data_IF_409434653809
#
_entry.id   IF_409434653809
#
_cell.length_a   1.000
_cell.length_b   1.000
_cell.length_c   1.000
_cell.angle_alpha   90.00
_cell.angle_beta   90.00
_cell.angle_gamma   90.00
#
_symmetry.space_group_name_H-M   'P 1'
#
loop_
_entity.id
_entity.type
_entity.pdbx_description
1 polymer ?
#
# COMPACT_ATOMS: atom_id res chain seq x y z
N UNK A 1 4.92 -10.35 2.89
CA UNK A 1 5.61 -10.13 4.45
C UNK A 1 5.06 -11.00 5.74
N UNK A 2 6.10 -11.38 6.16
CA UNK A 2 6.43 -12.41 7.20
C UNK A 2 5.56 -11.81 7.97
N UNK A 3 4.59 -11.67 8.59
CA UNK A 3 3.75 -11.19 9.69
C UNK A 3 2.38 -11.88 9.80
N UNK A 4 1.74 -12.32 10.76
CA UNK A 4 0.43 -12.88 11.04
C UNK A 4 -0.50 -11.71 10.79
N UNK A 5 -1.61 -11.72 10.07
CA UNK A 5 -3.08 -10.95 9.97
C UNK A 5 -4.00 -11.73 9.73
N UNK A 6 -5.26 -11.12 9.93
CA UNK A 6 -6.38 -11.52 10.16
C UNK A 6 -7.07 -11.36 8.50
N UNK A 7 -7.66 -12.37 8.08
CA UNK A 7 -8.11 -12.89 6.52
C UNK A 7 -9.38 -11.87 6.53
N UNK A 8 -9.94 -11.42 5.70
CA UNK A 8 -11.20 -11.29 5.25
C UNK A 8 -11.52 -11.22 3.72
N UNK A 9 -13.05 -11.54 3.66
CA UNK A 9 -13.61 -11.35 2.38
C UNK A 9 -15.08 -10.43 2.62
N UNK A 10 -14.97 -9.91 1.33
CA UNK A 10 -16.38 -8.90 1.02
C UNK A 10 -17.35 -9.82 0.87
N UNK A 11 -18.97 -9.57 1.35
CA UNK A 11 -19.51 -11.15 0.90
C UNK A 11 -21.04 -10.22 0.85
N UNK A 12 -21.89 -9.92 -0.66
CA UNK A 12 -23.84 -9.98 -0.37
C UNK A 12 -24.20 -10.45 0.54
N UNK A 13 -24.65 -9.85 1.79
CA UNK A 13 -26.00 -10.67 2.78
C UNK A 13 -27.01 -10.36 2.49
N UNK A 14 -27.49 -11.40 2.85
CA UNK A 14 -29.59 -12.15 2.74
C UNK A 14 -29.45 -12.46 3.91
N UNK A 15 -30.67 -11.51 4.92
CA UNK A 15 -31.41 -12.29 5.79
C UNK A 15 -32.85 -12.76 5.65
N UNK A 16 -33.24 -13.73 5.76
CA UNK A 16 -34.80 -14.06 5.09
C UNK A 16 -34.63 -14.08 4.22
N UNK A 17 -34.14 -14.16 3.16
CA UNK A 17 -34.00 -13.53 1.83
C UNK A 17 -34.00 -12.51 1.34
N UNK A 18 -34.47 -11.51 2.28
CA UNK A 18 -34.23 -9.86 2.07
C UNK A 18 -32.38 -9.42 1.71
N UNK A 19 -31.85 -8.54 0.83
CA UNK A 19 -31.03 -8.31 0.56
C UNK A 19 -30.72 -7.43 2.19
N UNK A 20 -29.49 -7.41 2.85
CA UNK A 20 -28.68 -6.70 3.89
C UNK A 20 -27.56 -5.94 4.11
N UNK A 21 -27.10 -5.83 3.05
CA UNK A 21 -25.86 -4.67 2.95
C UNK A 21 -24.27 -5.82 2.37
N UNK A 22 -23.44 -5.21 2.45
CA UNK A 22 -22.22 -5.58 2.01
C UNK A 22 -21.33 -5.72 3.71
N UNK A 23 -21.52 -6.95 3.54
CA UNK A 23 -20.86 -7.68 5.00
C UNK A 23 -19.07 -7.79 4.45
N UNK A 24 -18.13 -7.74 5.71
CA UNK A 24 -16.79 -8.72 5.94
C UNK A 24 -17.10 -9.84 6.78
N UNK A 25 -17.07 -11.09 5.92
CA UNK A 25 -16.56 -12.59 6.57
C UNK A 25 -15.17 -11.87 6.82
N UNK A 26 -15.07 -12.06 8.42
CA UNK A 26 -13.21 -11.90 9.13
C UNK A 26 -12.91 -13.42 9.54
N UNK A 27 -11.61 -13.69 9.69
CA UNK A 27 -11.26 -14.34 10.35
C UNK A 27 -10.82 -14.24 11.81
N UNK A 28 -11.31 -14.98 12.75
CA UNK A 28 -11.28 -14.70 14.39
C UNK A 28 -9.89 -14.66 14.69
N UNK A 29 -9.66 -13.01 15.16
CA UNK A 29 -8.12 -13.20 15.79
C UNK A 29 -8.27 -13.16 17.33
N UNK A 30 -8.90 -14.46 17.73
CA UNK A 30 -8.95 -15.41 19.14
C UNK A 30 -8.09 -16.63 19.09
N UNK A 31 -8.03 -17.66 20.24
CA UNK A 31 -7.51 -19.18 20.21
C UNK A 31 -8.25 -19.53 19.30
N UNK A 32 -9.22 -19.46 17.94
CA UNK A 32 -9.12 -20.18 16.86
C UNK A 32 -8.60 -19.84 15.54
N UNK A 33 -7.77 -18.79 15.55
CA UNK A 33 -7.06 -18.26 14.50
C UNK A 33 -5.90 -19.05 14.69
N UNK A 34 -5.01 -18.96 16.06
CA UNK A 34 -3.79 -19.97 16.34
C UNK A 34 -4.21 -21.64 15.70
N UNK A 35 -5.32 -21.98 16.05
CA UNK A 35 -5.93 -23.64 16.01
C UNK A 35 -5.82 -23.26 14.28
N UNK A 36 -6.23 -22.32 13.45
CA UNK A 36 -7.06 -22.59 12.20
C UNK A 36 -5.42 -22.31 11.05
N UNK A 37 -4.56 -21.51 11.69
CA UNK A 37 -3.11 -21.39 11.11
C UNK A 37 -1.96 -22.29 11.78
N UNK A 38 -2.05 -22.33 12.65
CA UNK A 38 -1.01 -23.53 13.22
C UNK A 38 -1.19 -25.20 13.86
N UNK A 39 -2.66 -25.40 14.09
CA UNK A 39 -2.93 -26.71 14.21
C UNK A 39 -3.27 -26.46 16.21
N UNK A 40 -2.89 -25.37 16.68
CA UNK A 40 -2.71 -24.92 17.80
C UNK A 40 -4.07 -25.60 18.72
N UNK A 41 -4.52 -26.00 19.50
CA UNK A 41 -5.42 -26.37 20.39
C UNK A 41 -5.39 -25.19 21.49
N UNK A 42 -6.09 -24.86 22.35
CA UNK A 42 -6.32 -23.57 23.68
C UNK A 42 -5.63 -24.23 24.25
N UNK A 43 -5.22 -25.47 24.83
CA UNK A 43 -4.84 -26.38 25.67
C UNK A 43 -3.19 -26.59 25.54
N UNK A 44 -2.85 -26.15 24.09
CA UNK A 44 -1.21 -26.49 23.32
C UNK A 44 -0.80 -24.74 23.59
N UNK A 45 -1.73 -24.11 23.63
CA UNK A 45 -1.16 -22.57 23.49
C UNK A 45 -1.04 -21.83 24.90
N UNK A 46 0.00 -21.10 24.70
CA UNK A 46 -0.16 -19.48 25.65
C UNK A 46 -0.64 -18.42 24.97
N UNK A 47 -1.32 -17.72 25.03
CA UNK A 47 -2.07 -16.07 24.21
C UNK A 47 -2.97 -15.33 25.27
N UNK A 48 -2.01 -13.90 24.87
CA UNK A 48 -2.63 -13.01 25.26
C UNK A 48 -3.48 -11.77 24.63
N UNK A 49 -4.06 -10.84 25.37
CA UNK A 49 -4.16 -9.49 24.65
C UNK A 49 -4.21 -8.62 25.14
N UNK A 50 -3.64 -7.20 24.87
CA UNK A 50 -3.70 -5.80 25.20
C UNK A 50 -5.31 -5.20 25.44
N UNK A 51 -5.73 -4.92 26.03
CA UNK A 51 -7.33 -4.74 25.78
C UNK A 51 -7.33 -2.97 26.60
N UNK A 52 -7.84 -2.11 25.72
CA UNK A 52 -7.68 -0.59 26.22
C UNK A 52 -7.88 -0.36 27.76
N UNK A 53 -9.03 -1.06 27.75
CA UNK A 53 -9.92 -0.85 29.06
C UNK A 53 -8.98 -1.85 30.36
N UNK A 54 -8.91 -3.14 30.22
CA UNK A 54 -8.60 -4.11 31.18
C UNK A 54 -7.09 -4.64 31.06
N UNK A 55 -6.13 -3.68 30.32
CA UNK A 55 -4.75 -4.12 30.17
C UNK A 55 -4.51 -5.57 29.21
N UNK A 56 -3.66 -5.75 30.03
CA UNK A 56 -3.35 -6.99 29.71
C UNK A 56 -3.95 -8.58 30.11
N UNK A 57 -4.40 -9.58 29.34
CA UNK A 57 -5.65 -10.20 29.23
C UNK A 57 -4.82 -11.36 29.26
N UNK A 58 -5.02 -12.34 29.96
CA UNK A 58 -4.79 -13.99 29.79
C UNK A 58 -5.45 -14.56 28.99
N UNK A 59 -5.49 -15.03 27.57
CA UNK A 59 -6.62 -15.51 26.63
C UNK A 59 -6.68 -17.47 26.62
N UNK A 60 -5.40 -17.73 26.70
CA UNK A 60 -5.14 -19.13 26.54
C UNK A 60 -3.97 -19.68 27.86
N UNK A 61 -3.91 -20.65 28.00
CA UNK A 61 -2.74 -21.26 28.77
C UNK A 61 -1.93 -20.71 30.18
N UNK A 62 -0.78 -19.86 30.11
CA UNK A 62 0.04 -19.60 31.44
C UNK A 62 0.65 -18.00 30.56
N UNK A 63 0.55 -17.40 31.50
CA UNK A 63 1.74 -16.19 31.34
C UNK A 63 3.48 -16.08 31.51
N UNK A 64 3.56 -17.44 31.86
CA UNK A 64 4.71 -17.79 32.24
C UNK A 64 5.86 -17.48 31.32
N UNK A 65 6.34 -17.82 30.16
CA UNK A 65 6.50 -17.78 29.24
C UNK A 65 6.66 -16.39 28.95
N UNK A 66 5.64 -15.26 28.83
CA UNK A 66 5.77 -13.84 28.33
C UNK A 66 6.38 -12.93 29.40
N UNK A 67 5.85 -13.42 30.77
CA UNK A 67 6.79 -12.93 31.99
C UNK A 67 8.39 -13.22 31.66
N UNK A 68 8.69 -14.74 31.19
CA UNK A 68 10.05 -14.90 31.57
C UNK A 68 10.80 -13.90 30.30
N UNK A 69 10.59 -13.76 29.04
CA UNK A 69 10.86 -13.15 27.95
C UNK A 69 10.45 -11.09 28.11
N UNK A 70 9.57 -10.56 29.17
CA UNK A 70 9.39 -9.71 29.80
C UNK A 70 11.30 -9.18 30.65
N UNK A 71 11.22 -10.59 31.79
CA UNK A 71 12.42 -10.48 32.42
C UNK A 71 14.00 -10.68 31.38
N UNK A 72 13.59 -11.16 30.63
CA UNK A 72 15.10 -11.60 29.96
C UNK A 72 15.56 -9.75 28.67
N UNK A 73 14.36 -9.32 28.20
CA UNK A 73 14.22 -8.16 27.38
C UNK A 73 15.14 -7.14 28.61
N UNK A 74 15.03 -7.22 29.98
CA UNK A 74 15.77 -5.95 30.72
C UNK A 74 17.25 -6.22 30.60
N UNK A 75 17.53 -7.46 30.04
CA UNK A 75 18.81 -7.45 29.78
C UNK A 75 19.62 -8.36 28.63
N UNK A 76 18.69 -7.72 27.68
CA UNK A 76 19.09 -8.30 26.20
C UNK A 76 20.29 -7.73 25.24
N UNK A 77 20.90 -6.97 26.58
CA UNK A 77 22.19 -6.28 25.43
C UNK A 77 23.23 -7.48 26.40
N UNK A 78 23.25 -8.33 26.53
CA UNK A 78 24.07 -9.47 26.98
C UNK A 78 23.78 -10.41 26.34
N UNK A 79 25.08 -10.98 25.24
CA UNK A 79 24.40 -11.66 23.96
C UNK A 79 23.77 -12.91 23.94
N UNK A 80 24.41 -13.72 25.19
CA UNK A 80 23.74 -15.00 25.86
C UNK A 80 22.46 -14.64 25.95
N UNK A 81 21.86 -14.12 26.81
CA UNK A 81 20.09 -13.47 27.08
C UNK A 81 19.41 -13.42 25.72
N UNK A 82 20.22 -12.49 25.00
CA UNK A 82 19.77 -12.01 23.71
C UNK A 82 19.85 -13.27 22.86
N UNK A 83 20.59 -13.91 22.62
CA UNK A 83 20.67 -15.45 22.29
C UNK A 83 19.10 -16.60 22.48
N UNK A 84 18.97 -16.63 24.09
CA UNK A 84 17.81 -16.96 24.68
C UNK A 84 16.69 -16.25 24.27
N UNK A 85 16.39 -15.16 23.85
CA UNK A 85 15.56 -14.83 23.46
C UNK A 85 15.04 -14.90 22.12
N UNK A 86 16.10 -14.97 21.29
CA UNK A 86 15.78 -15.70 19.85
C UNK A 86 15.33 -16.96 19.52
N UNK A 87 15.63 -17.97 20.45
CA UNK A 87 14.75 -19.42 20.37
C UNK A 87 13.32 -19.23 21.01
N UNK A 88 12.82 -18.03 21.79
CA UNK A 88 11.05 -17.57 21.96
C UNK A 88 10.63 -16.59 21.42
N UNK A 89 11.01 -16.07 20.80
CA UNK A 89 10.49 -15.31 19.90
C UNK A 89 11.30 -15.18 18.71
N UNK A 90 10.28 -15.19 17.56
CA UNK A 90 10.75 -14.96 15.95
C UNK A 90 11.12 -13.20 15.59
N UNK A 91 12.07 -13.11 15.53
CA UNK A 91 12.73 -12.15 15.57
C UNK A 91 12.65 -11.02 14.22
N UNK A 92 11.70 -11.85 13.16
CA UNK A 92 11.88 -11.07 11.59
C UNK A 92 10.28 -11.18 11.85
N UNK A 93 9.74 -12.01 12.33
CA UNK A 93 7.88 -11.47 12.53
C UNK A 93 7.54 -10.33 13.48
N UNK A 94 8.59 -10.28 14.59
CA UNK A 94 8.66 -9.25 15.62
C UNK A 94 8.83 -7.83 15.22
N UNK A 95 10.30 -7.91 14.55
CA UNK A 95 10.42 -6.95 13.75
C UNK A 95 9.38 -6.25 12.82
N UNK A 96 9.06 -6.84 11.74
CA UNK A 96 8.07 -6.94 11.00
C UNK A 96 6.85 -6.34 11.15
N UNK A 97 6.23 -6.89 12.26
CA UNK A 97 4.89 -6.69 13.24
C UNK A 97 5.12 -5.01 13.74
N UNK A 98 6.14 -4.94 14.90
CA UNK A 98 6.74 -3.62 15.07
C UNK A 98 6.97 -2.75 13.78
N UNK A 99 7.61 -3.01 13.32
CA UNK A 99 7.88 -1.89 11.68
C UNK A 99 6.38 -1.26 11.35
N UNK A 100 5.29 -2.41 11.08
CA UNK A 100 4.45 -2.31 9.84
C UNK A 100 3.44 -0.99 11.11
N UNK A 101 3.63 -1.78 12.05
CA UNK A 101 2.10 -0.58 12.82
C UNK A 101 2.86 0.83 13.37
N UNK A 102 4.29 0.84 13.71
CA UNK A 102 4.73 2.25 13.73
C UNK A 102 5.04 3.18 12.17
N UNK A 103 5.20 2.41 10.86
CA UNK A 103 4.45 2.85 10.29
C UNK A 103 3.52 3.68 9.69
N UNK A 104 2.28 2.94 10.32
CA UNK A 104 0.66 2.77 10.21
C UNK A 104 0.49 3.99 11.11
N UNK A 105 1.27 3.97 12.13
CA UNK A 105 0.57 5.28 13.10
C UNK A 105 -0.64 4.63 13.64
N UNK A 106 -1.27 3.59 14.11
CA UNK A 106 -2.49 4.15 14.81
C UNK A 106 -2.94 4.77 15.86
N UNK A 107 -3.71 5.28 16.35
CA UNK A 107 -4.13 6.09 17.26
C UNK A 107 -4.50 5.39 19.00
N UNK A 108 -4.89 4.20 18.96
CA UNK A 108 -5.32 3.56 19.86
C UNK A 108 -4.10 2.48 20.14
N UNK A 109 -2.93 2.27 19.29
CA UNK A 109 -2.35 0.79 19.57
C UNK A 109 -1.15 0.92 20.22
N UNK A 110 -0.97 -0.03 21.23
CA UNK A 110 0.53 0.26 22.49
C UNK A 110 -0.09 -0.30 23.36
N UNK A 111 -1.69 0.55 23.99
CA UNK A 111 -1.87 0.03 25.26
C UNK A 111 -3.25 -1.17 24.97
N UNK A 112 -3.33 -0.71 23.32
CA UNK A 112 -4.68 -1.62 22.78
C UNK A 112 -4.14 -2.35 21.25
N UNK A 113 -5.16 -3.32 21.27
CA UNK A 113 -4.97 -3.74 19.76
C UNK A 113 -3.62 -4.50 19.60
N UNK A 114 -3.59 -5.27 20.81
CA UNK A 114 -1.87 -6.14 20.76
C UNK A 114 -1.83 -7.78 21.22
N UNK A 115 -2.28 -8.37 20.08
CA UNK A 115 -2.33 -9.80 20.36
C UNK A 115 -1.23 -10.82 19.77
N UNK A 116 -0.81 -11.80 21.23
CA UNK A 116 0.33 -13.00 21.24
C UNK A 116 0.01 -14.09 21.20
N UNK A 117 0.60 -15.07 20.48
CA UNK A 117 0.43 -16.13 20.89
C UNK A 117 1.52 -16.95 20.63
N UNK A 118 1.78 -18.50 21.31
CA UNK A 118 2.63 -19.16 20.73
C UNK A 118 2.26 -20.79 21.14
N UNK A 119 3.06 -21.55 21.00
CA UNK A 119 2.90 -23.23 21.11
C UNK A 119 3.21 -23.81 22.26
N UNK A 120 2.84 -24.47 22.86
CA UNK A 120 3.79 -25.19 24.36
C UNK A 120 4.97 -25.89 24.54
N UNK A 121 5.14 -26.51 23.01
CA UNK A 121 5.76 -27.59 22.62
C UNK A 121 7.27 -26.73 22.51
N UNK A 122 8.27 -27.31 22.85
CA UNK A 122 9.54 -26.87 22.97
C UNK A 122 10.21 -26.22 22.07
N UNK A 123 10.62 -25.83 21.37
CA UNK A 123 11.07 -24.39 20.07
C UNK A 123 9.83 -23.71 19.66
N UNK A 124 8.66 -23.76 20.11
CA UNK A 124 7.71 -22.88 20.01
C UNK A 124 8.34 -21.49 19.73
N UNK A 125 8.22 -20.56 18.99
CA UNK A 125 7.98 -19.17 19.42
C UNK A 125 7.07 -17.88 19.36
N UNK A 126 6.86 -16.83 19.73
CA UNK A 126 6.16 -15.88 20.26
C UNK A 126 5.75 -15.76 18.83
N UNK A 127 4.59 -15.31 18.47
CA UNK A 127 3.74 -14.47 17.34
C UNK A 127 2.90 -13.56 17.46
N UNK A 128 3.05 -12.35 16.68
CA UNK A 128 1.77 -11.17 16.99
C UNK A 128 0.95 -11.33 16.14
N UNK A 129 -0.72 -10.68 16.22
CA UNK A 129 -1.50 -10.93 15.33
C UNK A 129 -1.84 -9.61 14.42
N UNK A 130 -1.75 -9.24 13.73
CA UNK A 130 -2.23 -7.65 13.20
C UNK A 130 -3.82 -7.32 12.90
N UNK A 131 -4.53 -6.59 13.61
CA UNK A 131 -5.73 -6.73 13.36
C UNK A 131 -6.28 -4.92 13.87
N UNK A 132 -7.41 -4.68 13.59
CA UNK A 132 -7.70 -3.20 14.44
C UNK A 132 -7.05 -2.62 14.18
N UNK A 133 -7.06 -1.66 12.71
CA UNK A 133 -6.01 -0.96 11.79
C UNK A 133 -7.34 0.51 11.89
N UNK A 134 -8.25 0.54 12.38
CA UNK A 134 -9.36 1.26 11.81
C UNK A 134 -8.61 2.66 12.10
N UNK A 135 -8.08 2.90 13.01
CA UNK A 135 -7.66 4.17 13.64
C UNK A 135 -5.96 4.64 12.96
N UNK A 136 -5.69 3.92 11.76
CA UNK A 136 -4.32 4.32 10.86
C UNK A 136 -3.92 5.61 10.87
N UNK A 137 -2.92 6.31 11.27
CA UNK A 137 -2.52 7.32 10.08
C UNK A 137 -3.09 8.54 11.57
N UNK A 138 -3.43 7.82 12.40
CA UNK A 138 -4.56 9.37 13.30
C UNK A 138 -3.12 9.52 14.64
N UNK A 139 -2.05 8.71 14.99
CA UNK A 139 -1.31 8.48 15.92
C UNK A 139 0.17 9.09 15.40
N UNK A 140 1.32 8.96 15.97
CA UNK A 140 2.69 9.06 16.12
C UNK A 140 3.50 8.41 16.78
N UNK A 141 4.30 8.09 15.64
CA UNK A 141 5.84 7.17 15.76
C UNK A 141 6.17 7.63 17.27
N UNK A 142 6.60 8.88 17.08
CA UNK A 142 7.43 9.00 18.06
C UNK A 142 6.85 8.73 19.82
N UNK A 143 5.40 9.19 19.57
CA UNK A 143 4.19 9.36 20.84
C UNK A 143 4.57 7.43 21.02
N UNK A 144 4.42 6.56 20.48
CA UNK A 144 4.19 5.43 20.57
C UNK A 144 5.34 4.67 21.32
N UNK A 145 6.33 5.37 20.80
CA UNK A 145 7.88 4.60 21.28
C UNK A 145 8.41 5.19 22.40
N UNK A 146 7.56 6.74 23.08
CA UNK A 146 7.60 7.19 24.04
C UNK A 146 6.88 7.43 25.31
N UNK A 147 5.34 7.00 24.74
CA UNK A 147 4.54 7.18 25.44
C UNK A 147 4.03 5.84 26.35
N UNK A 148 4.61 5.00 26.16
CA UNK A 148 4.52 3.21 27.00
C UNK A 148 4.15 3.92 28.73
N UNK A 149 4.95 4.62 28.63
CA UNK A 149 5.17 5.60 30.54
C UNK A 149 3.92 5.97 30.70
N UNK A 150 3.82 7.07 29.81
CA UNK A 150 2.71 8.28 30.08
C UNK A 150 1.37 7.85 29.89
N UNK A 151 0.91 6.52 28.94
CA UNK A 151 -0.70 5.83 29.16
C UNK A 151 -1.03 5.07 30.07
N UNK A 152 0.31 4.19 30.25
CA UNK A 152 -0.03 3.46 31.70
C UNK A 152 -0.44 4.56 32.97
N UNK A 153 0.54 5.74 33.11
CA UNK A 153 0.01 6.44 34.26
C UNK A 153 -1.14 7.60 34.52
N UNK A 154 -1.55 7.26 32.85
CA UNK A 154 -2.90 8.76 32.58
C UNK A 154 -3.89 7.47 33.13
N UNK A 155 -4.25 6.57 33.12
CA UNK A 155 -5.30 5.42 33.24
C UNK A 155 -5.23 5.00 34.50
N UNK A 156 -5.04 5.87 35.49
CA UNK A 156 -5.38 4.61 36.75
C UNK A 156 -6.85 5.17 37.22
N UNK A 157 -8.00 4.34 36.42
CA UNK A 157 -9.30 4.28 36.71
C UNK A 157 -9.35 3.39 38.02
N UNK A 158 -9.70 3.70 39.63
CA UNK A 158 -10.20 3.10 40.10
C UNK A 158 -10.51 1.88 40.29
N UNK A 159 -10.19 0.69 40.45
CA UNK A 159 -10.29 -0.99 40.49
C UNK A 159 -9.86 -0.80 38.89
N UNK A 160 -8.89 -0.88 38.14
CA UNK A 160 -8.48 -1.45 36.66
C UNK A 160 -6.79 -1.78 37.29
N UNK A 161 -7.00 -3.04 37.59
CA UNK A 161 -5.12 -3.35 37.94
C UNK A 161 -4.49 -3.49 36.14
N UNK A 162 -3.96 -2.21 35.82
CA UNK A 162 -3.25 -2.36 34.71
C UNK A 162 -1.91 -3.16 35.55
N UNK A 163 -1.57 -4.44 34.82
CA UNK A 163 -0.47 -5.01 34.83
C UNK A 163 0.84 -4.12 34.27
N UNK A 164 1.06 -3.09 34.52
CA UNK A 164 2.40 -2.43 33.97
C UNK A 164 3.51 -3.30 33.60
N UNK A 165 3.50 -4.30 34.31
CA UNK A 165 4.68 -5.16 34.44
C UNK A 165 4.92 -5.88 33.05
N UNK A 166 3.71 -6.14 32.42
CA UNK A 166 3.61 -6.81 31.09
C UNK A 166 3.40 -6.26 29.87
N UNK A 167 3.39 -5.12 29.88
CA UNK A 167 3.18 -4.34 29.15
C UNK A 167 3.75 -4.50 27.04
N UNK A 168 3.82 -5.32 26.31
CA UNK A 168 4.73 -5.63 25.24
C UNK A 168 5.41 -4.47 24.99
N UNK A 169 4.56 -3.17 24.63
CA UNK A 169 5.65 -2.01 24.35
C UNK A 169 6.85 -1.47 24.98
N UNK A 170 6.92 -2.05 26.74
CA UNK A 170 7.92 -2.19 27.28
C UNK A 170 8.96 -2.99 26.77
N UNK A 171 8.60 -4.37 26.48
CA UNK A 171 9.52 -5.82 26.04
C UNK A 171 10.40 -5.06 24.77
N UNK A 172 9.41 -4.21 23.97
CA UNK A 172 10.26 -3.93 22.56
C UNK A 172 11.25 -2.75 22.80
N UNK A 173 10.92 -1.43 23.28
CA UNK A 173 11.89 -0.91 24.09
C UNK A 173 13.37 -1.53 24.85
N UNK A 174 12.69 -2.25 25.45
CA UNK A 174 14.06 -2.61 26.33
C UNK A 174 15.15 -3.66 25.26
N UNK A 175 14.30 -4.29 24.33
CA UNK A 175 14.79 -4.79 22.77
C UNK A 175 15.75 -3.50 22.35
N UNK A 176 15.25 -2.99 21.77
CA UNK A 176 15.92 -1.96 20.98
C UNK A 176 17.38 -1.37 21.78
N UNK A 177 17.56 -1.57 22.73
CA UNK A 177 18.74 -1.17 23.52
C UNK A 177 20.13 -2.79 22.90
N UNK A 178 19.19 -3.71 22.93
CA UNK A 178 20.48 -4.63 22.44
C UNK A 178 20.90 -4.16 20.72
N UNK A 179 21.90 -4.04 20.14
CA UNK A 179 22.43 -3.14 18.92
C UNK A 179 22.14 -3.72 18.16
N UNK A 180 21.81 -5.76 17.94
CA UNK A 180 22.08 -6.24 16.73
C UNK A 180 20.21 -6.46 16.66
N UNK A 181 19.93 -6.53 17.91
CA UNK A 181 18.08 -6.13 17.57
C UNK A 181 17.86 -5.42 16.91
N UNK A 182 18.17 -3.73 17.11
CA UNK A 182 18.01 -2.67 16.97
C UNK A 182 18.21 -2.56 15.08
N UNK A 183 19.44 -2.97 15.30
CA UNK A 183 19.55 -2.75 13.55
C UNK A 183 18.48 -3.73 12.96
N UNK A 184 18.44 -4.82 12.83
CA UNK A 184 17.88 -5.91 12.60
C UNK A 184 16.34 -5.09 12.57
N UNK A 185 15.87 -4.39 13.20
CA UNK A 185 14.42 -3.68 13.57
C UNK A 185 14.54 -2.40 12.44
N UNK A 186 15.78 -1.55 12.50
CA UNK A 186 15.83 -0.55 11.25
C UNK A 186 16.16 -0.90 9.97
N UNK A 187 16.53 -2.01 9.64
CA UNK A 187 16.56 -2.92 8.20
C UNK A 187 15.33 -3.40 8.31
N UNK A 188 13.84 -3.74 9.17
CA UNK A 188 12.51 -4.23 8.41
C UNK A 188 11.98 -3.36 8.34
N UNK A 189 12.37 -2.04 8.92
CA UNK A 189 11.60 -0.78 9.21
C UNK A 189 11.57 -0.14 7.52
N UNK A 190 12.66 -0.29 7.27
CA UNK A 190 13.04 0.26 5.74
C UNK A 190 12.80 -0.40 4.66
N UNK A 191 12.93 -1.72 4.92
CA UNK A 191 12.51 -2.78 4.12
C UNK A 191 11.30 -2.80 3.66
N UNK A 192 10.01 -2.71 4.75
CA UNK A 192 8.64 -2.83 4.66
C UNK A 192 8.46 -0.86 3.93
N UNK A 193 8.82 -0.20 4.07
CA UNK A 193 8.84 1.07 4.23
C UNK A 193 8.96 1.34 2.37
N UNK A 194 9.79 0.62 1.90
CA UNK A 194 10.22 0.61 0.63
C UNK A 194 9.95 -0.50 -0.48
N UNK A 195 8.86 -1.56 0.16
CA UNK A 195 8.94 -2.49 -0.30
C UNK A 195 7.06 -2.57 -0.13
N UNK A 196 6.75 -2.77 0.98
CA UNK A 196 5.58 -2.80 1.18
C UNK A 196 4.74 -1.65 1.41
N UNK A 197 4.88 -0.49 1.98
CA UNK A 197 4.63 0.36 1.53
C UNK A 197 4.87 1.34 0.39
N UNK A 198 5.56 0.72 -0.36
CA UNK A 198 5.97 1.79 -1.43
C UNK A 198 4.59 2.09 -1.93
N UNK A 199 4.44 3.66 -2.21
CA UNK A 199 3.30 4.76 -2.76
C UNK A 199 2.82 4.25 -3.95
N UNK A 200 3.39 3.53 -5.25
CA UNK A 200 2.60 3.13 -6.43
C UNK A 200 1.63 1.51 -6.13
N UNK A 201 2.31 1.07 -5.44
CA UNK A 201 2.26 -0.81 -4.11
C UNK A 201 0.92 -0.28 -3.68
N UNK A 202 0.84 0.62 -2.75
CA UNK A 202 -0.28 0.79 -2.25
C UNK A 202 -1.68 2.00 -2.89
N UNK A 203 -1.55 2.65 -4.00
CA UNK A 203 -2.23 3.01 -4.83
C UNK A 203 -2.83 1.51 -5.62
N UNK A 204 -1.90 0.90 -5.99
CA UNK A 204 -2.79 -0.44 -6.58
C UNK A 204 -3.67 -1.31 -5.66
N UNK A 205 -3.26 -1.73 -4.43
CA UNK A 205 -3.92 -2.35 -4.15
C UNK A 205 -4.73 -2.06 -2.96
N UNK A 206 -5.06 -0.06 -2.75
CA UNK A 206 -6.45 0.10 -2.80
C UNK A 206 -7.00 0.29 -3.88
N UNK A 207 -6.97 0.47 -4.91
CA UNK A 207 -7.65 0.58 -6.36
C UNK A 207 -8.13 -0.86 -6.57
N UNK A 208 -7.55 -1.85 -6.22
CA UNK A 208 -8.10 -3.59 -6.06
C UNK A 208 -8.92 -3.67 -5.37
N UNK A 209 -8.78 -3.05 -4.10
CA UNK A 209 -10.03 -3.27 -2.75
C UNK A 209 -11.14 -2.76 -3.12
N UNK A 210 -10.74 -1.28 -3.91
CA UNK A 210 -12.28 -0.67 -3.70
C UNK A 210 -13.08 -1.64 -5.36
N UNK A 211 -12.31 -1.93 -6.14
CA UNK A 211 -12.33 -2.61 -7.42
C UNK A 211 -13.55 -4.00 -7.27
N UNK A 212 -13.25 -4.19 -5.93
CA UNK A 212 -13.76 -5.82 -5.28
C UNK A 212 -15.88 -5.18 -4.72
N UNK A 213 -15.38 -4.33 -4.33
CA UNK A 213 -16.43 -3.68 -3.16
C UNK A 213 -17.45 -2.69 -3.77
N UNK A 214 -17.04 -1.47 -4.89
CA UNK A 214 -17.49 -0.14 -5.26
C UNK A 214 -18.87 -0.65 -5.80
N UNK A 215 -19.29 -1.42 -6.83
CA UNK A 215 -20.71 -1.52 -7.31
C UNK A 215 -21.26 -1.85 -6.36
N UNK A 216 -21.80 -2.63 -5.30
CA UNK A 216 -22.55 -3.07 -4.90
C UNK A 216 -22.64 -1.80 -3.49
N UNK A 217 -21.36 -1.38 -3.11
CA UNK A 217 -21.79 -0.11 -2.18
C UNK A 217 -22.36 1.22 -3.20
N UNK A 218 -22.09 1.40 -3.95
CA UNK A 218 -22.86 2.31 -4.72
C UNK A 218 -24.60 1.91 -4.91
N UNK A 219 -24.59 0.35 -5.44
CA UNK A 219 -26.22 0.05 -4.94
C UNK A 219 -26.44 0.38 -3.77
N UNK A 220 -26.37 0.56 -2.86
CA UNK A 220 -26.42 0.69 -1.45
C UNK A 220 -26.39 2.36 -1.07
N UNK A 221 -26.53 3.35 -2.27
CA UNK A 221 -26.36 4.66 -1.93
C UNK A 221 -25.07 4.43 -0.94
N UNK A 222 -23.84 4.42 -0.80
CA UNK A 222 -22.84 4.67 -0.35
C UNK A 222 -21.48 4.34 -1.14
N UNK A 223 -21.01 6.04 -0.61
CA UNK A 223 -19.82 6.03 -1.62
C UNK A 223 -18.32 5.98 -1.03
N UNK A 224 -17.85 4.21 -1.42
CA UNK A 224 -16.97 3.91 -0.86
C UNK A 224 -15.14 5.28 -1.77
N UNK A 225 -15.49 6.33 -2.59
CA UNK A 225 -14.55 6.55 -2.72
C UNK A 225 -13.36 7.39 -1.85
N UNK A 226 -14.34 8.59 -1.61
CA UNK A 226 -13.37 9.09 -0.38
C UNK A 226 -12.69 8.63 0.83
N UNK A 227 -13.13 7.46 1.07
CA UNK A 227 -12.25 6.26 2.31
C UNK A 227 -11.04 6.43 1.24
N UNK A 228 -11.29 5.86 0.29
CA UNK A 228 -10.06 4.93 -0.76
C UNK A 228 -9.24 6.21 -1.17
N UNK A 229 -9.70 7.62 -1.30
CA UNK A 229 -9.11 8.65 -1.71
C UNK A 229 -8.33 9.11 0.07
N UNK A 230 -8.55 9.28 0.66
CA UNK A 230 -8.33 9.45 2.18
C UNK A 230 -6.60 8.22 2.10
N UNK A 231 -6.92 7.30 2.23
CA UNK A 231 -6.02 6.16 2.32
C UNK A 231 -4.71 6.57 1.30
N UNK A 232 -5.20 6.63 0.03
CA UNK A 232 -4.29 6.82 -0.84
C UNK A 232 -3.25 7.85 -0.48
N UNK A 233 -3.69 9.40 0.29
CA UNK A 233 -3.15 10.40 0.27
C UNK A 233 -1.93 10.02 1.54
N UNK A 234 -2.54 9.22 2.11
CA UNK A 234 -1.91 9.28 3.39
C UNK A 234 -1.07 7.97 3.20
N UNK A 235 -0.71 7.16 2.02
CA UNK A 235 0.59 6.98 1.57
C UNK A 235 1.12 6.85 0.45
N UNK A 236 1.81 8.21 0.49
CA UNK A 236 2.54 8.46 -0.17
C UNK A 236 4.04 8.66 -0.43
N UNK A 237 4.94 9.26 -1.13
CA UNK A 237 6.18 9.37 -0.90
C UNK A 237 6.58 10.47 -0.21
N UNK A 238 6.49 11.60 0.33
CA UNK A 238 6.53 12.10 1.43
C UNK A 238 6.27 11.96 2.92
N UNK A 239 5.49 10.62 2.93
CA UNK A 239 5.24 9.98 3.84
C UNK A 239 6.25 9.18 4.36
N UNK A 240 6.11 8.35 3.26
CA UNK A 240 7.98 7.12 3.07
C UNK A 240 9.14 8.31 4.11
N UNK A 241 9.22 9.38 2.98
CA UNK A 241 10.65 9.94 3.47
C UNK A 241 10.05 10.63 5.14
N UNK A 242 8.83 10.97 5.54
CA UNK A 242 8.78 11.31 6.69
C UNK A 242 9.10 10.50 8.00
N UNK A 243 8.59 9.22 7.21
CA UNK A 243 8.69 7.81 8.30
C UNK A 243 9.79 7.64 8.49
N UNK A 244 10.98 7.93 7.15
CA UNK A 244 12.53 7.51 7.66
C UNK A 244 13.20 8.25 8.57
N UNK A 245 12.55 9.75 8.40
CA UNK A 245 13.60 10.65 8.92
C UNK A 245 12.77 10.55 10.51
N UNK A 246 11.53 10.35 10.61
CA UNK A 246 11.15 10.26 12.41
C UNK A 246 12.04 8.94 13.00
N UNK A 247 12.10 7.82 12.03
CA UNK A 247 13.09 7.02 12.69
C UNK A 247 14.48 7.10 12.78
N UNK A 248 15.04 8.12 12.01
CA UNK A 248 16.40 8.49 12.69
C UNK A 248 16.37 9.38 13.41
N UNK A 249 15.53 10.25 13.24
CA UNK A 249 15.31 11.18 14.60
C UNK A 249 15.33 10.57 16.15
N UNK A 250 14.36 9.34 16.29
CA UNK A 250 14.05 8.92 17.52
C UNK A 250 15.42 8.53 17.90
N UNK A 251 15.49 9.00 19.28
CA UNK A 251 17.17 8.73 20.45
C UNK A 251 17.43 6.93 20.22
N UNK A 252 16.04 6.12 20.62
CA UNK A 252 16.58 4.78 20.10
C UNK A 252 16.69 3.96 19.28
N UNK A 253 16.88 4.53 18.25
CA UNK A 253 17.28 3.94 17.09
C UNK A 253 19.24 4.22 16.86
N UNK A 254 19.62 5.32 17.68
CA UNK A 254 20.87 5.75 17.54
C UNK A 254 21.84 5.80 16.38
N UNK A 255 20.88 6.44 15.66
CA UNK A 255 21.15 7.05 14.29
C UNK A 255 21.92 8.27 13.78
N UNK A 256 22.41 9.06 14.69
CA UNK A 256 22.52 10.21 14.93
C UNK A 256 23.62 10.63 13.92
N UNK A 257 24.08 11.66 12.88
CA UNK A 257 25.53 11.04 12.32
C UNK A 257 25.21 10.08 11.06
N UNK A 258 24.33 9.28 11.11
CA UNK A 258 24.00 7.85 9.89
C UNK A 258 23.37 8.97 8.60
N UNK A 259 23.80 8.87 7.50
CA UNK A 259 23.42 9.10 6.49
C UNK A 259 22.31 8.10 5.71
N UNK A 260 21.54 8.14 5.39
CA UNK A 260 20.20 7.66 4.89
C UNK A 260 20.40 7.60 2.54
N UNK A 261 20.56 6.08 2.21
CA UNK A 261 21.18 5.81 1.35
C UNK A 261 19.68 5.83 0.35
N UNK A 262 19.28 6.59 -0.64
CA UNK A 262 17.88 6.01 -1.44
C UNK A 262 18.60 5.05 -2.38
N UNK A 263 18.33 3.67 -2.94
CA UNK A 263 18.08 2.76 -3.54
C UNK A 263 16.68 2.47 -4.19
N UNK A 264 17.07 1.63 -5.66
CA UNK A 264 15.68 0.95 -6.01
C UNK A 264 16.29 -0.16 -7.12
N UNK A 265 15.73 -0.97 -6.45
CA UNK A 265 16.40 -2.39 -6.34
C UNK A 265 14.91 -3.30 -7.21
N UNK A 266 15.69 -3.99 -7.72
CA UNK A 266 14.06 -4.79 -8.79
C UNK A 266 15.18 -6.10 -9.22
N UNK A 267 14.16 -7.28 -9.19
CA UNK A 267 14.73 -8.51 -9.82
C UNK A 267 13.99 -8.85 -11.20
N UNK A 268 14.98 -9.27 -12.48
CA UNK A 268 14.04 -9.48 -13.58
C UNK A 268 13.26 -10.87 -13.64
N UNK A 269 13.17 -11.46 -12.54
CA UNK A 269 12.62 -12.75 -12.62
C UNK A 269 11.41 -12.78 -11.60
N UNK A 270 10.22 -13.15 -11.67
CA UNK A 270 9.08 -12.57 -10.02
C UNK A 270 9.66 -14.08 -9.43
N UNK A 271 9.91 -14.83 -9.57
CA UNK A 271 10.74 -15.71 -8.50
C UNK A 271 12.09 -16.01 -7.84
N UNK A 272 12.62 -14.63 -8.13
CA UNK A 272 13.72 -14.09 -7.52
C UNK A 272 13.38 -13.48 -6.41
N UNK A 273 14.44 -13.87 -5.49
CA UNK A 273 14.20 -12.59 -4.13
C UNK A 273 15.44 -12.37 -3.87
N UNK A 274 14.91 -10.77 -3.36
CA UNK A 274 15.81 -10.01 -3.04
C UNK A 274 15.94 -9.84 -1.50
N UNK A 275 17.32 -10.01 -0.80
CA UNK A 275 17.43 -9.79 0.57
C UNK A 275 18.45 -8.69 0.45
N UNK A 276 17.73 -7.72 2.09
CA UNK A 276 18.80 -6.46 2.57
C UNK A 276 19.28 -6.46 3.38
N UNK A 277 20.74 -6.94 4.23
CA UNK A 277 20.87 -7.42 5.06
C UNK A 277 20.61 -8.49 5.73
N UNK A 278 20.21 -9.06 4.75
CA UNK A 278 19.85 -11.00 4.77
C UNK A 278 18.44 -11.28 5.22
N UNK A 279 18.09 -9.86 5.41
CA UNK A 279 16.27 -10.14 5.54
C UNK A 279 15.32 -9.78 3.80
N UNK A 280 14.80 -10.89 3.65
CA UNK A 280 13.88 -10.83 2.53
C UNK A 280 12.99 -9.64 2.04
N UNK A 281 13.23 -9.00 1.34
CA UNK A 281 11.99 -7.98 0.88
C UNK A 281 11.23 -8.80 0.14
N UNK A 282 9.68 -8.33 1.29
CA UNK A 282 8.66 -8.78 1.33
C UNK A 282 7.59 -9.14 -0.36
N UNK A 283 8.56 -7.97 -1.69
CA UNK A 283 7.96 -7.91 -2.85
C UNK A 283 9.20 -8.04 -3.88
N UNK A 284 9.13 -8.12 -5.15
CA UNK A 284 10.57 -8.61 -6.28
C UNK A 284 11.15 -6.93 -5.99
N UNK A 285 10.87 -6.01 -5.27
CA UNK A 285 11.49 -4.39 -5.60
C UNK A 285 11.28 -3.51 -4.24
N UNK A 286 12.04 -2.99 -4.41
CA UNK A 286 12.34 -2.33 -3.17
C UNK A 286 12.84 -0.88 -3.89
N UNK A 287 12.21 0.13 -3.26
CA UNK A 287 12.38 1.39 -3.22
C UNK A 287 12.27 2.70 -2.16
N UNK A 288 13.42 2.77 -1.91
CA UNK A 288 13.37 3.69 -0.39
C UNK A 288 14.62 4.05 0.49
N UNK A 289 14.90 4.32 1.03
CA UNK A 289 16.04 4.74 2.48
C UNK A 289 15.90 3.35 2.90
N UNK A 290 17.41 3.41 3.13
CA UNK A 290 18.70 2.23 3.95
C UNK A 290 20.00 3.12 4.24
N UNK A 291 19.84 2.70 5.95
CA UNK A 291 21.08 2.78 6.39
C UNK A 291 22.27 1.97 6.57
N UNK A 292 23.61 2.77 6.20
CA UNK A 292 24.68 1.67 6.36
C UNK A 292 24.83 1.11 7.46
N UNK A 293 25.83 0.05 7.62
CA UNK A 293 26.08 -0.92 6.31
C UNK A 293 25.17 -1.72 5.60
N UNK A 294 25.06 -1.58 4.36
CA UNK A 294 23.97 -2.09 3.26
C UNK A 294 24.72 -3.30 2.46
N UNK A 295 23.96 -4.45 2.70
CA UNK A 295 24.49 -5.46 1.80
C UNK A 295 23.55 -5.76 0.90
N UNK A 296 23.39 -6.34 -0.24
CA UNK A 296 22.22 -6.53 -1.27
C UNK A 296 22.53 -7.80 -1.79
N UNK A 297 21.44 -8.85 -1.73
CA UNK A 297 21.77 -10.31 -2.41
C UNK A 297 20.27 -10.56 -3.36
N UNK A 298 20.89 -11.63 -4.22
CA UNK A 298 19.42 -11.53 -5.23
C UNK A 298 19.79 -12.99 -5.18
N UNK A 299 18.89 -13.43 -4.78
CA UNK A 299 18.75 -15.20 -4.45
C UNK A 299 17.88 -15.89 -6.39
N UNK A 300 18.57 -16.70 -7.46
CA UNK A 300 17.44 -16.65 -8.64
C UNK A 300 17.50 -17.85 -7.79
N UNK A 301 15.68 -17.84 -8.51
CA UNK A 301 15.20 -19.30 -8.74
C UNK A 301 15.65 -20.69 -9.34
N UNK A 302 15.21 -22.11 -9.26
CA UNK A 302 15.85 -23.42 -9.55
C UNK A 302 16.04 -22.80 -10.92
N UNK A 303 17.11 -23.64 -11.66
CA UNK A 303 17.20 -23.30 -13.20
C UNK A 303 17.92 -22.29 -13.44
N UNK A 304 17.93 -21.26 -12.57
CA UNK A 304 18.91 -19.92 -12.76
C UNK A 304 19.90 -20.06 -12.16
N UNK A 305 21.06 -18.73 -12.30
CA UNK A 305 22.04 -18.24 -11.62
C UNK A 305 22.18 -16.98 -11.63
N UNK A 306 22.10 -15.90 -10.32
CA UNK A 306 22.54 -14.64 -10.67
C UNK A 306 23.96 -14.27 -11.16
N UNK A 307 23.79 -13.16 -12.47
CA UNK A 307 25.07 -12.70 -13.08
C UNK A 307 25.36 -11.49 -12.60
N UNK A 308 24.59 -10.57 -11.54
CA UNK A 308 25.54 -9.73 -11.05
C UNK A 308 24.34 -8.13 -10.96
N UNK A 309 24.49 -7.77 -10.96
CA UNK A 309 23.69 -6.33 -10.77
C UNK A 309 23.80 -5.16 -12.02
N UNK A 310 22.80 -4.86 -12.64
CA UNK A 310 23.00 -3.85 -13.65
C UNK A 310 22.67 -2.84 -12.77
N UNK A 311 23.62 -1.65 -13.75
CA UNK A 311 22.84 -0.21 -12.64
C UNK A 311 22.38 0.31 -13.81
N UNK A 312 20.31 0.55 -13.80
CA UNK A 312 19.28 1.00 -14.63
C UNK A 312 19.48 2.63 -14.44
N UNK A 313 20.01 3.18 -15.23
CA UNK A 313 20.06 4.88 -15.08
C UNK A 313 18.59 5.14 -15.16
N UNK A 314 18.14 5.94 -14.42
CA UNK A 314 16.60 6.01 -14.42
C UNK A 314 16.91 7.53 -15.38
N UNK A 315 16.24 6.88 -16.30
CA UNK A 315 16.17 8.00 -17.78
C UNK A 315 14.29 8.57 -17.51
N UNK A 316 14.28 9.45 -17.53
CA UNK A 316 12.51 10.21 -17.36
C UNK A 316 13.22 10.30 -19.16
N UNK A 317 11.99 9.72 -19.92
CA UNK A 317 12.00 10.26 -20.93
C UNK A 317 10.44 10.31 -21.53
N UNK A 318 9.78 11.25 -22.05
CA UNK A 318 8.24 11.54 -22.41
C UNK A 318 8.05 10.59 -23.79
N UNK A 319 7.39 9.76 -23.50
CA UNK A 319 6.85 8.80 -24.03
C UNK A 319 5.68 9.30 -25.15
N UNK A 320 5.32 10.05 -24.32
CA UNK A 320 4.08 11.37 -25.31
C UNK A 320 4.78 12.52 -25.41
N UNK A 321 4.95 13.33 -26.36
CA UNK A 321 5.97 14.30 -26.41
C UNK A 321 4.72 15.69 -26.31
N UNK A 322 4.82 16.48 -25.73
CA UNK A 322 3.44 18.24 -25.97
C UNK A 322 3.59 18.19 -27.56
N UNK A 323 2.24 18.38 -27.85
CA UNK A 323 2.30 18.58 -29.48
C UNK A 323 1.94 17.33 -29.88
N UNK A 324 1.94 16.24 -29.87
CA UNK A 324 2.40 15.07 -30.59
C UNK A 324 0.48 14.08 -31.02
N UNK A 325 0.71 14.26 -31.99
CA UNK A 325 -0.03 13.87 -33.09
C UNK A 325 -1.60 12.50 -32.01
N UNK A 326 -2.67 12.67 -32.09
CA UNK A 326 -3.09 11.87 -31.51
C UNK A 326 -4.62 11.35 -32.83
N UNK A 327 -4.91 10.38 -32.86
CA UNK A 327 -6.36 9.78 -33.55
C UNK A 327 -7.09 10.03 -32.48
N UNK A 328 -8.39 10.99 -33.45
CA UNK A 328 -9.67 11.49 -32.70
C UNK A 328 -11.06 11.24 -33.37
N UNK A 329 -12.16 10.92 -32.63
CA UNK A 329 -13.34 10.85 -33.33
C UNK A 329 -14.03 11.74 -32.35
N UNK A 330 -14.94 12.62 -33.58
CA UNK A 330 -15.80 13.91 -32.83
C UNK A 330 -17.44 13.56 -33.72
N UNK A 331 -17.56 12.08 -33.63
CA UNK A 331 -18.79 11.98 -34.41
C UNK A 331 -20.23 11.53 -33.83
N UNK A 332 -19.93 11.12 -32.66
CA UNK A 332 -21.16 10.60 -31.91
C UNK A 332 -20.58 9.58 -31.34
N UNK A 333 -21.75 9.01 -30.53
CA UNK A 333 -21.28 7.61 -29.70
C UNK A 333 -20.72 6.78 -30.05
N UNK A 334 -19.97 5.90 -29.50
CA UNK A 334 -18.62 4.83 -29.98
C UNK A 334 -19.23 3.69 -28.43
N UNK A 335 -20.11 3.69 -27.81
CA UNK A 335 -20.84 2.86 -26.53
C UNK A 335 -20.54 1.69 -26.78
N UNK A 336 -21.60 1.08 -28.16
CA UNK A 336 -21.27 -0.03 -28.50
C UNK A 336 -20.39 -0.65 -29.44
N UNK A 337 -18.92 -0.03 -29.00
CA UNK A 337 -17.88 -0.43 -29.82
C UNK A 337 -16.63 -0.73 -28.56
N UNK A 338 -16.03 -1.63 -29.54
CA UNK A 338 -14.69 -1.68 -28.52
C UNK A 338 -13.39 -1.04 -28.63
N UNK A 339 -13.71 0.32 -28.56
CA UNK A 339 -12.93 1.74 -29.38
C UNK A 339 -11.90 1.45 -28.66
N UNK A 340 -11.79 1.09 -27.19
CA UNK A 340 -10.40 1.40 -26.11
C UNK A 340 -9.48 0.13 -26.43
N UNK A 341 -9.78 -1.20 -27.07
CA UNK A 341 -8.61 -2.09 -26.97
C UNK A 341 -7.79 -1.58 -28.07
N UNK A 342 -6.51 -2.34 -28.24
CA UNK A 342 -5.52 -2.18 -28.60
C UNK A 342 -5.58 -2.56 -30.40
N UNK A 343 -6.81 -3.79 -30.43
CA UNK A 343 -6.83 -4.12 -31.84
C UNK A 343 -7.93 -2.97 -32.67
N UNK A 344 -8.50 -2.17 -31.74
CA UNK A 344 -9.70 -1.53 -32.73
C UNK A 344 -8.83 -0.86 -34.07
N UNK A 345 -9.59 -0.86 -34.69
CA UNK A 345 -9.11 -0.07 -36.21
C UNK A 345 -9.66 1.48 -36.33
N UNK A 346 -9.06 2.26 -35.58
CA UNK A 346 -9.18 3.42 -35.59
C UNK A 346 -8.59 4.72 -37.32
N UNK A 347 -8.34 3.66 -38.48
CA UNK A 347 -7.97 4.38 -39.54
C UNK A 347 -8.75 5.37 -40.12
N UNK A 348 -10.12 5.05 -39.88
CA UNK A 348 -11.12 6.09 -40.28
C UNK A 348 -10.95 7.35 -39.12
N UNK A 349 -10.79 7.73 -37.85
CA UNK A 349 -10.28 8.55 -37.03
C UNK A 349 -9.53 9.54 -38.00
N UNK A 350 -10.03 10.73 -37.40
CA UNK A 350 -9.26 12.28 -37.73
C UNK A 350 -8.25 12.04 -37.22
N UNK A 351 -6.43 12.85 -37.17
CA UNK A 351 -5.72 13.25 -36.91
C UNK A 351 -5.59 14.43 -36.59
N UNK A 352 -4.72 14.58 -35.12
CA UNK A 352 -4.33 16.28 -35.35
C UNK A 352 -3.43 16.06 -33.58
N UNK A 353 -2.94 17.27 -33.97
CA UNK A 353 -1.27 17.74 -32.84
C UNK A 353 -2.67 18.11 -31.58
N UNK A 354 -1.84 17.49 -30.51
CA UNK A 354 -2.49 18.11 -28.86
C UNK A 354 -1.73 19.87 -28.40
N UNK A 355 -2.32 20.47 -28.32
CA UNK A 355 -3.59 20.36 -27.54
C UNK A 355 -4.88 20.35 -28.81
N UNK A 356 -5.86 19.46 -28.19
CA UNK A 356 -6.74 19.18 -29.52
C UNK A 356 -8.25 20.06 -28.41
N UNK A 357 -9.01 20.96 -29.04
CA UNK A 357 -10.26 21.16 -28.38
C UNK A 357 -10.70 22.51 -29.60
N UNK A 358 -11.73 22.98 -28.78
CA UNK A 358 -12.20 24.18 -29.59
C UNK A 358 -12.66 25.30 -28.52
N UNK A 359 -12.86 26.55 -29.07
CA UNK A 359 -13.49 27.48 -28.59
C UNK A 359 -13.94 28.55 -29.57
N UNK A 360 -14.33 29.82 -28.88
CA UNK A 360 -15.04 30.50 -29.94
C UNK A 360 -14.34 31.61 -30.09
N UNK A 361 -12.93 31.35 -30.24
CA UNK A 361 -11.68 32.47 -30.74
C UNK A 361 -11.13 31.85 -31.40
N UNK A 362 -11.00 30.36 -31.30
CA UNK A 362 -10.16 29.62 -32.24
C UNK A 362 -8.97 28.94 -31.56
N UNK A 363 -8.40 30.44 -30.39
CA UNK A 363 -7.37 30.65 -30.09
C UNK A 363 -6.99 29.12 -29.28
N UNK A 364 -5.80 29.07 -28.70
CA UNK A 364 -5.40 28.31 -27.62
C UNK A 364 -5.56 26.64 -28.29
N UNK A 365 -5.46 26.08 -29.31
CA UNK A 365 -5.60 24.97 -29.93
C UNK A 365 -4.77 24.63 -31.48
N UNK A 366 -3.88 23.36 -30.81
CA UNK A 366 -2.83 23.41 -32.44
C UNK A 366 -4.29 22.13 -33.66
N UNK A 367 -5.36 21.97 -32.84
CA UNK A 367 -6.35 21.12 -33.64
C UNK A 367 -7.43 21.31 -32.94
N UNK A 368 -8.35 22.12 -34.19
CA UNK A 368 -9.42 22.16 -33.87
C UNK A 368 -10.54 21.02 -34.46
N UNK A 369 -11.30 20.53 -32.88
CA UNK A 369 -12.45 19.28 -33.35
C UNK A 369 -13.34 20.37 -33.54
N UNK A 370 -14.67 19.33 -34.09
CA UNK A 370 -15.83 19.83 -33.98
C UNK A 370 -16.70 19.59 -32.91
N UNK A 371 -17.21 21.27 -32.31
CA UNK A 371 -18.48 20.41 -31.58
C UNK A 371 -20.04 20.03 -32.15
N UNK A 372 -20.03 20.05 -33.26
CA UNK A 372 -21.33 19.40 -33.97
C UNK A 372 -22.01 20.76 -34.83
N UNK A 373 -23.29 19.96 -34.97
CA UNK A 373 -24.04 21.07 -36.25
C UNK A 373 -24.89 22.42 -35.14
N UNK A 374 -24.38 22.36 -34.23
CA UNK A 374 -25.70 23.20 -33.03
C UNK A 374 -25.09 23.42 -32.18
N UNK A 375 -24.43 24.81 -31.84
CA UNK A 375 -23.47 25.49 -30.66
C UNK A 375 -24.48 25.36 -29.65
N UNK A 376 -25.75 25.64 -29.52
CA UNK A 376 -26.44 25.06 -28.79
C UNK A 376 -26.77 23.02 -27.91
N UNK A 377 -26.08 22.84 -28.89
CA UNK A 377 -26.17 20.87 -28.72
C UNK A 377 -24.93 20.54 -29.18
N UNK A 378 -23.76 20.61 -28.27
CA UNK A 378 -22.65 20.17 -28.43
C UNK A 378 -22.44 18.64 -28.28
N UNK A 379 -21.06 18.30 -29.09
CA UNK A 379 -21.36 16.59 -28.96
C UNK A 379 -20.75 16.47 -27.38
N UNK A 380 -21.68 15.48 -26.62
CA UNK A 380 -21.00 15.58 -25.68
C UNK A 380 -19.87 14.67 -25.08
N UNK A 381 -19.38 13.50 -25.79
CA UNK A 381 -18.34 13.17 -25.72
C UNK A 381 -16.99 12.86 -26.86
N UNK A 382 -16.01 13.21 -26.81
CA UNK A 382 -14.77 13.03 -27.28
C UNK A 382 -14.24 11.64 -27.20
N UNK A 383 -13.86 11.02 -28.24
CA UNK A 383 -12.38 10.27 -28.23
C UNK A 383 -11.37 10.46 -29.02
N UNK A 384 -10.17 9.97 -27.92
CA UNK A 384 -8.62 9.86 -28.45
C UNK A 384 -8.05 8.97 -28.42
N UNK A 385 -7.05 8.44 -29.10
CA UNK A 385 -6.15 7.33 -29.05
C UNK A 385 -4.97 7.84 -29.68
N UNK A 386 -3.68 7.12 -29.02
CA UNK A 386 -2.29 7.18 -29.31
C UNK A 386 -2.04 5.73 -28.68
N UNK A 387 -0.96 5.47 -30.07
CA UNK A 387 -0.18 4.16 -29.88
C UNK A 387 1.04 4.59 -29.43
N UNK A 388 1.69 3.84 -28.57
CA UNK A 388 2.96 4.27 -27.87
C UNK A 388 3.72 2.70 -28.27
N UNK A 389 5.23 2.55 -28.60
CA UNK A 389 6.05 1.76 -28.59
C UNK A 389 6.84 1.52 -27.37
N UNK A 390 7.09 0.55 -26.57
CA UNK A 390 7.57 0.37 -25.32
C UNK A 390 9.13 -0.75 -25.87
N UNK A 391 10.55 -0.50 -26.17
CA UNK A 391 11.52 -1.19 -26.37
C UNK A 391 11.33 -2.82 -25.89
N UNK A 392 10.65 -2.91 -24.31
CA UNK A 392 10.96 -3.97 -23.82
C UNK A 392 9.68 -3.69 -22.69
N UNK A 393 9.13 -5.01 -21.95
CA UNK A 393 8.24 -4.97 -20.59
C UNK A 393 8.81 -3.78 -19.59
N UNK A 394 8.24 -2.96 -19.18
CA UNK A 394 8.87 -2.29 -17.69
C UNK A 394 8.76 -3.17 -16.86
N UNK A 395 9.92 -2.64 -15.90
CA UNK A 395 10.31 -2.86 -14.57
C UNK A 395 9.64 -2.48 -13.21
N UNK A 396 9.08 -3.05 -12.89
CA UNK A 396 7.99 -3.15 -11.32
C UNK A 396 8.29 -1.94 -10.42
N UNK A 397 9.55 -1.44 -10.91
CA UNK A 397 9.90 0.45 -10.34
C UNK A 397 10.46 1.36 -10.81
N UNK A 398 9.46 0.82 -12.53
CA UNK A 398 9.36 1.88 -13.47
C UNK A 398 7.81 3.18 -13.30
N UNK A 399 8.42 3.87 -13.06
CA UNK A 399 7.21 5.03 -12.56
C UNK A 399 6.41 6.02 -14.04
N UNK A 400 5.53 5.53 -14.46
CA UNK A 400 4.55 6.27 -15.35
C UNK A 400 3.84 7.21 -15.13
N UNK A 401 4.03 8.53 -15.32
CA UNK A 401 2.88 9.23 -14.85
C UNK A 401 1.84 10.02 -16.37
N UNK A 402 0.87 10.20 -16.21
CA UNK A 402 -0.09 10.78 -17.38
C UNK A 402 0.00 12.33 -17.17
N UNK A 403 0.24 13.55 -17.32
CA UNK A 403 0.64 14.41 -17.37
C UNK A 403 -0.38 15.17 -18.54
N UNK A 404 -1.93 15.60 -17.69
CA UNK A 404 -2.67 16.29 -19.40
C UNK A 404 -3.68 17.96 -18.31
N UNK A 405 -4.16 17.87 -19.03
CA UNK A 405 -5.13 19.21 -19.21
C UNK A 405 -5.96 18.73 -20.03
N UNK A 406 -7.37 18.87 -18.73
CA UNK A 406 -8.92 18.40 -19.85
C UNK A 406 -9.04 19.78 -19.33
N UNK A 407 -10.85 19.56 -19.98
CA UNK A 407 -11.55 20.50 -20.19
C UNK A 407 -12.97 20.08 -20.17
N UNK A 408 -14.01 19.44 -19.46
CA UNK A 408 -14.03 19.30 -17.74
C UNK A 408 -13.57 18.36 -17.48
N UNK A 409 -13.85 17.05 -17.78
CA UNK A 409 -13.73 15.91 -17.18
C UNK A 409 -13.30 14.66 -18.18
N UNK A 410 -12.26 13.70 -18.09
CA UNK A 410 -11.99 12.57 -18.45
C UNK A 410 -12.10 11.21 -18.31
N UNK A 411 -11.69 10.25 -18.94
CA UNK A 411 -11.81 9.10 -18.18
C UNK A 411 -10.28 7.96 -19.47
N UNK A 412 -9.49 7.68 -18.88
CA UNK A 412 -8.34 6.79 -19.36
C UNK A 412 -8.15 5.66 -18.99
N UNK A 413 -7.80 5.12 -20.71
CA UNK A 413 -7.49 3.86 -20.33
C UNK A 413 -6.17 3.57 -21.15
N UNK A 414 -5.61 2.58 -20.58
CA UNK A 414 -4.38 1.54 -21.20
C UNK A 414 -4.74 0.49 -21.50
N UNK A 415 -4.45 -0.11 -22.75
CA UNK A 415 -4.39 -1.22 -23.31
C UNK A 415 -6.13 -1.90 -23.25
N UNK A 416 -7.03 -0.95 -23.47
CA UNK A 416 -8.37 -1.42 -22.89
C UNK A 416 -9.00 -1.58 -21.34
N UNK A 417 -7.76 -1.14 -20.42
CA UNK A 417 -8.12 -1.23 -19.25
C UNK A 417 -8.63 0.02 -18.85
N UNK A 418 -9.43 0.80 -17.89
CA UNK A 418 -8.95 2.15 -17.40
C UNK A 418 -8.24 2.13 -15.92
N UNK A 419 -7.42 3.13 -16.49
CA UNK A 419 -6.01 3.61 -15.49
C UNK A 419 -6.13 4.08 -14.55
N UNK A 420 -7.54 5.53 -14.80
CA UNK A 420 -7.87 6.57 -14.06
C UNK A 420 -8.73 7.39 -14.69
N UNK A 421 -9.71 8.04 -13.84
CA UNK A 421 -10.74 8.82 -14.70
C UNK A 421 -10.61 10.72 -13.75
N UNK A 422 -10.38 11.79 -14.58
CA UNK A 422 -10.44 12.81 -13.13
C UNK A 422 -12.06 13.40 -13.94
N UNK A 423 -12.58 14.30 -12.99
CA UNK A 423 -13.65 14.72 -12.97
C UNK A 423 -14.95 13.98 -13.57
N UNK A 424 -14.93 13.15 -13.31
CA UNK A 424 -16.03 11.82 -14.50
C UNK A 424 -16.81 10.78 -12.47
N UNK A 425 -17.84 10.90 -12.73
CA UNK A 425 -18.69 9.86 -12.25
C UNK A 425 -17.86 8.83 -12.04
N UNK A 426 -17.94 7.81 -11.18
CA UNK A 426 -18.28 6.21 -11.41
C UNK A 426 -19.01 5.30 -12.09
N UNK A 427 -18.71 4.42 -12.40
CA UNK A 427 -19.29 3.61 -13.14
C UNK A 427 -18.66 3.67 -14.92
N UNK A 428 -19.43 3.00 -15.89
CA UNK A 428 -18.68 2.65 -16.96
C UNK A 428 -19.48 3.77 -17.79
N UNK A 429 -18.83 5.17 -18.19
CA UNK A 429 -19.40 5.92 -18.92
C UNK A 429 -19.94 5.91 -19.85
N UNK A 430 -21.11 6.29 -20.75
CA UNK A 430 -22.01 6.57 -21.81
C UNK A 430 -21.57 7.61 -22.58
N UNK A 431 -21.66 8.00 -23.78
CA UNK A 431 -21.54 9.19 -24.42
C UNK A 431 -22.33 10.14 -24.13
N UNK A 432 -23.35 10.14 -23.06
CA UNK A 432 -24.38 11.32 -22.82
C UNK A 432 -23.95 11.88 -21.10
N UNK A 433 -22.81 10.81 -20.69
CA UNK A 433 -22.39 11.81 -19.45
C UNK A 433 -21.66 12.78 -19.52
N UNK A 434 -21.52 13.40 -18.74
CA UNK A 434 -20.75 15.00 -18.94
C UNK A 434 -20.14 14.59 -17.13
N UNK A 435 -19.04 15.82 -17.06
CA UNK A 435 -18.27 15.90 -15.95
C UNK A 435 -18.83 16.42 -15.03
N UNK A 436 -18.48 15.49 -13.86
CA UNK A 436 -19.05 15.68 -12.16
C UNK A 436 -19.41 17.05 -11.86
N UNK A 437 -18.62 18.10 -12.69
CA UNK A 437 -18.47 19.55 -12.10
C UNK A 437 -17.93 20.64 -13.27
N UNK A 438 -18.01 21.56 -13.45
CA UNK A 438 -17.37 22.49 -14.28
C UNK A 438 -15.68 22.46 -13.36
N UNK A 439 -14.46 22.58 -14.72
CA UNK A 439 -13.46 22.36 -14.39
C UNK A 439 -12.55 23.66 -14.89
N UNK A 440 -12.19 24.19 -14.35
CA UNK A 440 -11.22 25.96 -14.93
C UNK A 440 -10.58 25.15 -16.66
N UNK A 441 -10.65 25.77 -17.39
CA UNK A 441 -9.74 25.81 -18.91
C UNK A 441 -8.83 24.98 -18.65
N UNK A 442 -7.70 25.79 -17.39
CA UNK A 442 -6.26 24.97 -17.17
C UNK A 442 -6.48 23.89 -16.12
N UNK A 443 -6.96 23.19 -16.03
CA UNK A 443 -6.93 22.48 -15.02
C UNK A 443 -6.60 21.06 -15.12
N UNK A 444 -5.15 20.93 -14.64
CA UNK A 444 -3.86 19.51 -14.87
C UNK A 444 -4.17 18.85 -13.79
N UNK A 445 -4.16 17.80 -13.96
CA UNK A 445 -4.17 16.61 -13.65
C UNK A 445 -2.85 15.61 -14.07
N UNK A 446 -2.60 14.50 -12.99
CA UNK A 446 -1.51 13.48 -13.19
C UNK A 446 -1.78 12.25 -12.49
N UNK A 447 -2.24 11.41 -13.61
CA UNK A 447 -2.24 9.73 -13.16
C UNK A 447 -1.54 9.12 -13.15
N UNK A 448 -1.29 8.06 -12.13
CA UNK A 448 0.03 7.82 -12.22
C UNK A 448 -0.40 5.98 -12.43
N UNK A 449 0.17 5.84 -13.46
CA UNK A 449 -0.51 4.19 -14.37
C UNK A 449 0.74 3.20 -13.77
N UNK A 450 0.20 2.10 -13.38
CA UNK A 450 1.06 0.95 -13.25
C UNK A 450 1.66 0.31 -14.11
N UNK A 451 3.23 0.19 -14.22
CA UNK A 451 3.71 -0.50 -14.84
C UNK A 451 3.60 -1.80 -15.40
N UNK A 452 3.01 -2.70 -14.95
CA UNK A 452 2.00 -3.77 -14.92
C UNK A 452 1.26 -4.23 -16.02
N UNK A 453 0.70 -2.80 -16.61
CA UNK A 453 -0.31 -2.66 -17.28
C UNK A 453 0.21 -2.48 -18.87
N UNK A 454 1.34 -2.07 -18.24
CA UNK A 454 2.34 -2.05 -19.85
C UNK A 454 2.58 -3.18 -20.60
N UNK A 455 3.10 -3.64 -21.62
CA UNK A 455 3.75 -4.54 -22.66
C UNK A 455 5.12 -4.42 -23.86
N UNK A 456 5.82 -5.16 -23.90
CA UNK A 456 6.81 -4.57 -24.41
C UNK A 456 6.33 -4.64 -26.07
N UNK A 457 6.41 -3.92 -27.31
CA UNK A 457 6.07 -3.51 -27.59
C UNK A 457 4.94 -2.59 -27.99
N UNK A 458 3.76 -2.61 -28.78
CA UNK A 458 2.84 -1.69 -29.07
C UNK A 458 1.95 -1.79 -27.80
N UNK A 459 1.63 -0.39 -27.30
CA UNK A 459 0.70 -0.37 -26.14
C UNK A 459 -0.06 1.23 -26.95
N UNK A 460 -1.38 1.28 -26.22
CA UNK A 460 -2.69 1.78 -27.15
C UNK A 460 -3.19 3.14 -25.17
N UNK A 461 -2.67 4.08 -25.40
CA UNK A 461 -3.79 4.80 -24.33
C UNK A 461 -4.89 5.11 -25.14
N UNK A 462 -5.87 5.07 -24.76
CA UNK A 462 -7.55 5.59 -24.93
C UNK A 462 -7.74 6.68 -24.42
N UNK A 463 -8.84 7.51 -24.52
CA UNK A 463 -9.20 8.91 -23.56
C UNK A 463 -10.01 9.02 -24.19
N UNK A 464 -11.25 9.41 -23.40
CA UNK A 464 -12.99 10.04 -23.43
C UNK A 464 -13.11 11.10 -22.49
N UNK A 465 -13.37 12.26 -23.33
CA UNK A 465 -13.47 13.38 -22.79
C UNK A 465 -14.91 13.93 -23.06
#
# INVERSE_FOLDING_TARGET
LYIDGQSYEPVLTYVNGKYNGVMNIREPNNKHYSFANYGLSSDEQDQFEMDGSLGYQQMAGTDDSFKLWRQLAERCTEDSVYERITKMVDIDEYCNYWASLLYLEPLDWGHNNIKGFRGKAEGSKWHHVMFDLDSAFDGDMNKMLNTVERYYTAVERPGSVVVRELAPTIIFRNMLKNATFRKHFIDAFCIISGSVFEPSRCTHIVDSLLNNVKEAMFAEGISPLGSAGTIKNKLTAERQAAMIAKLKAHPLMELNGVEAEQLNLSTNLPEARLLINDQPVPTNSFRGALFSPIQIKAVAPAGYRFMGWKNVQSNSSNLIQTASEWDFYDKGSLDDQNWKAPNYNSASWKHGRAPLGFSKTGAGFNTQISYGADAANKIPTYYFRKTITLPARPMPTDVFNFNFNVDDGCVIYLNGVEVGRHNMNPGTPTYIDFASTFADEYDRATITISPELFKAGKNVIAVEV
#
